data_IF_929184281988
#
_entry.id   IF_929184281988
#
_cell.length_a   1.000
_cell.length_b   1.000
_cell.length_c   1.000
_cell.angle_alpha   90.00
_cell.angle_beta   90.00
_cell.angle_gamma   90.00
#
_symmetry.space_group_name_H-M   'P 1'
#
loop_
_entity.id
_entity.type
_entity.pdbx_description
1 polymer ?
#
# COMPACT_ATOMS: atom_id res chain seq x y z
N UNK A 1 -55.82 -53.57 9.82
CA UNK A 1 -54.36 -53.57 9.56
C UNK A 1 -53.99 -52.48 8.99
N UNK A 2 -53.40 -51.44 9.63
CA UNK A 2 -53.07 -49.79 9.20
C UNK A 2 -51.65 -49.87 8.64
N UNK A 3 -51.16 -49.70 7.49
CA UNK A 3 -49.98 -49.60 6.93
C UNK A 3 -49.11 -47.92 7.08
N UNK A 4 -48.67 -47.88 7.96
CA UNK A 4 -47.47 -47.04 8.00
C UNK A 4 -47.01 -46.61 6.94
N UNK A 5 -46.74 -45.31 6.24
CA UNK A 5 -46.12 -45.32 4.51
C UNK A 5 -45.05 -44.07 5.38
N UNK A 6 -44.07 -44.58 5.26
CA UNK A 6 -43.11 -43.91 5.90
C UNK A 6 -42.46 -42.92 4.86
N UNK A 7 -42.48 -41.54 4.74
CA UNK A 7 -42.24 -40.89 3.60
C UNK A 7 -40.44 -40.65 3.51
N UNK A 8 -39.72 -41.06 2.54
CA UNK A 8 -38.06 -41.10 2.21
C UNK A 8 -37.74 -39.29 2.52
N UNK A 9 -37.07 -39.52 3.60
CA UNK A 9 -36.39 -38.07 3.94
C UNK A 9 -35.98 -37.84 3.13
N UNK A 10 -35.66 -36.48 3.04
CA UNK A 10 -34.79 -35.71 1.28
C UNK A 10 -33.56 -35.41 2.12
N UNK A 11 -32.20 -36.63 1.51
CA UNK A 11 -31.06 -36.31 2.13
C UNK A 11 -30.02 -35.38 1.33
N UNK A 12 -31.01 -34.71 0.25
CA UNK A 12 -30.29 -33.64 -0.97
C UNK A 12 -30.50 -32.39 -0.27
N UNK A 13 -31.44 -31.91 0.57
CA UNK A 13 -31.13 -30.58 1.26
C UNK A 13 -30.42 -30.43 2.62
N UNK A 14 -29.91 -31.04 3.33
CA UNK A 14 -29.50 -31.07 4.53
C UNK A 14 -28.03 -30.99 3.64
N UNK A 15 -27.55 -31.25 2.61
CA UNK A 15 -25.83 -31.11 2.11
C UNK A 15 -26.10 -29.68 1.64
N UNK A 16 -26.84 -28.93 1.36
CA UNK A 16 -27.26 -27.72 0.97
C UNK A 16 -27.15 -26.68 2.10
N UNK A 17 -27.77 -27.22 2.99
CA UNK A 17 -27.78 -26.62 4.09
C UNK A 17 -26.61 -26.24 4.90
N UNK A 18 -25.93 -27.59 4.90
CA UNK A 18 -24.13 -28.00 5.34
C UNK A 18 -23.34 -26.83 4.73
N UNK A 19 -23.53 -26.53 3.22
CA UNK A 19 -22.53 -26.19 3.03
C UNK A 19 -23.21 -24.11 3.06
N UNK A 20 -24.08 -24.19 2.90
CA UNK A 20 -24.96 -22.77 3.09
C UNK A 20 -24.13 -21.82 4.61
N UNK A 21 -24.23 -22.57 5.42
CA UNK A 21 -22.96 -23.01 6.68
C UNK A 21 -21.67 -22.16 6.97
N UNK A 22 -20.87 -22.83 5.94
CA UNK A 22 -19.57 -22.66 5.22
C UNK A 22 -18.76 -21.95 4.88
N UNK A 23 -19.91 -21.80 3.24
CA UNK A 23 -19.68 -20.88 2.18
C UNK A 23 -19.59 -19.26 2.70
N UNK A 24 -20.12 -18.50 3.91
CA UNK A 24 -19.26 -17.58 4.11
C UNK A 24 -18.42 -17.41 4.74
N UNK A 25 -17.88 -18.25 5.45
CA UNK A 25 -16.67 -18.30 6.12
C UNK A 25 -15.59 -18.85 4.98
N UNK A 26 -15.41 -19.14 3.97
CA UNK A 26 -14.80 -19.51 2.57
C UNK A 26 -14.65 -18.16 1.85
N UNK A 27 -15.84 -17.03 1.66
CA UNK A 27 -15.78 -15.84 0.87
C UNK A 27 -14.74 -15.15 1.93
N UNK A 28 -14.87 -14.93 2.95
CA UNK A 28 -14.31 -14.27 3.99
C UNK A 28 -12.87 -14.84 4.01
N UNK A 29 -12.83 -15.88 3.85
CA UNK A 29 -11.33 -16.53 3.69
C UNK A 29 -10.45 -15.64 2.52
N UNK A 30 -11.44 -16.24 1.25
CA UNK A 30 -11.01 -15.42 0.34
C UNK A 30 -10.63 -14.54 -0.18
N UNK A 31 -11.67 -13.35 0.70
CA UNK A 31 -11.24 -11.66 0.31
C UNK A 31 -10.12 -11.38 1.03
N UNK A 32 -10.00 -12.00 2.18
CA UNK A 32 -8.68 -11.76 3.09
C UNK A 32 -7.86 -12.24 2.20
N UNK A 33 -7.16 -13.59 1.72
CA UNK A 33 -6.14 -13.35 0.62
C UNK A 33 -6.10 -12.71 -0.42
N UNK A 34 -7.10 -12.06 -0.69
CA UNK A 34 -7.09 -11.31 -2.14
C UNK A 34 -6.79 -10.00 -1.45
N UNK A 35 -7.38 -9.22 -0.65
CA UNK A 35 -6.92 -8.27 0.25
C UNK A 35 -5.26 -8.10 0.77
N UNK A 36 -5.01 -9.00 1.44
CA UNK A 36 -3.64 -9.33 1.90
C UNK A 36 -2.73 -9.67 0.38
N UNK A 37 -2.89 -10.00 -0.64
CA UNK A 37 -2.23 -10.28 -1.94
C UNK A 37 -1.96 -9.06 -2.49
N UNK A 38 -3.12 -8.16 -2.89
CA UNK A 38 -3.11 -6.52 -2.99
C UNK A 38 -2.15 -5.70 -2.66
N UNK A 39 -2.51 -5.82 -0.90
CA UNK A 39 -1.36 -4.78 0.50
C UNK A 39 0.36 -5.58 0.24
N UNK A 40 0.74 -7.11 -0.07
CA UNK A 40 2.05 -7.38 -0.85
C UNK A 40 2.55 -6.65 -1.99
N UNK A 41 1.83 -6.59 -3.14
CA UNK A 41 2.19 -6.12 -3.99
C UNK A 41 2.43 -4.82 -4.37
N UNK A 42 1.44 -3.70 -3.41
CA UNK A 42 1.20 -2.21 -3.37
C UNK A 42 3.10 -2.20 -1.98
N UNK A 43 3.12 -3.25 -1.42
CA UNK A 43 4.62 -2.99 -0.49
C UNK A 43 5.36 -2.87 -0.90
N UNK A 44 5.50 -4.03 -2.09
CA UNK A 44 6.76 -4.17 -3.62
C UNK A 44 7.19 -2.94 -4.03
N UNK A 45 5.96 -2.53 -4.87
CA UNK A 45 6.23 -1.54 -5.72
C UNK A 45 6.31 -0.15 -4.79
N UNK A 46 5.83 -0.08 -3.72
CA UNK A 46 6.58 1.64 -3.15
C UNK A 46 7.91 1.08 -2.45
N UNK A 47 8.44 -0.07 -2.63
CA UNK A 47 9.30 0.05 -1.68
C UNK A 47 10.97 0.12 -3.03
N UNK A 48 10.27 -0.84 -4.64
CA UNK A 48 11.23 -0.59 -5.56
C UNK A 48 11.00 0.75 -6.55
N UNK A 49 9.42 1.58 -6.11
CA UNK A 49 9.92 3.17 -6.30
C UNK A 49 10.96 3.78 -5.15
N UNK A 50 10.97 3.65 -4.22
CA UNK A 50 11.66 4.14 -3.16
C UNK A 50 13.11 4.02 -3.73
N UNK A 51 13.28 2.78 -4.33
CA UNK A 51 15.03 2.56 -4.73
C UNK A 51 15.04 3.00 -5.90
N UNK A 52 14.01 3.01 -6.81
CA UNK A 52 14.82 3.60 -7.82
C UNK A 52 14.69 5.10 -7.36
N UNK A 53 13.84 5.71 -7.09
CA UNK A 53 13.73 7.38 -6.58
C UNK A 53 14.96 7.80 -6.01
N UNK A 54 15.59 7.25 -5.25
CA UNK A 54 16.85 7.48 -4.54
C UNK A 54 18.29 7.29 -5.58
N UNK A 55 18.17 6.36 -6.47
CA UNK A 55 19.07 6.29 -7.76
C UNK A 55 18.94 7.39 -8.69
N UNK A 56 17.86 7.99 -8.93
CA UNK A 56 17.65 9.23 -10.16
C UNK A 56 17.95 10.51 -8.85
N UNK A 57 17.77 10.43 -7.28
CA UNK A 57 18.24 11.46 -6.91
C UNK A 57 19.81 11.23 -6.36
N UNK A 58 20.60 10.41 -6.70
CA UNK A 58 22.21 10.86 -6.55
C UNK A 58 22.63 11.44 -8.27
N UNK A 59 22.10 11.11 -9.13
CA UNK A 59 21.91 11.78 -10.45
C UNK A 59 21.58 13.36 -10.43
N UNK A 60 20.74 14.01 -9.53
CA UNK A 60 20.33 15.23 -10.03
C UNK A 60 21.30 15.97 -8.89
N UNK A 61 22.31 16.68 -9.23
CA UNK A 61 23.01 17.51 -8.62
C UNK A 61 21.98 18.70 -7.59
N UNK A 62 21.64 18.65 -6.76
CA UNK A 62 20.67 19.75 -6.31
C UNK A 62 21.73 20.65 -5.53
N UNK A 63 21.76 21.81 -7.24
CA UNK A 63 21.98 22.88 -6.20
C UNK A 63 20.33 23.61 -6.15
N UNK A 64 19.89 23.41 -5.39
CA UNK A 64 18.65 24.36 -4.48
C UNK A 64 17.69 23.51 -5.09
N UNK A 65 16.94 22.06 -4.52
CA UNK A 65 15.72 21.61 -4.98
C UNK A 65 14.38 22.39 -4.53
N UNK A 66 13.78 22.62 -5.39
CA UNK A 66 12.16 23.74 -4.59
C UNK A 66 11.36 22.95 -5.27
N UNK A 67 10.75 22.83 -3.70
CA UNK A 67 9.56 21.76 -4.05
C UNK A 67 8.07 22.38 -4.73
N UNK A 68 7.74 21.63 -5.34
CA UNK A 68 8.03 20.50 -5.55
C UNK A 68 8.68 19.81 -6.91
N UNK A 69 9.07 18.52 -6.38
CA UNK A 69 11.02 18.12 -7.78
C UNK A 69 9.21 17.10 -8.19
N UNK A 70 8.28 17.57 -9.00
CA UNK A 70 7.56 17.08 -10.02
C UNK A 70 8.11 15.87 -10.86
N UNK A 71 9.33 16.15 -11.47
CA UNK A 71 9.80 15.47 -12.17
C UNK A 71 10.69 13.72 -11.42
N UNK A 72 10.99 13.95 -10.23
CA UNK A 72 11.24 12.91 -9.44
C UNK A 72 9.91 11.84 -8.81
N UNK A 73 8.97 12.69 -8.93
CA UNK A 73 7.83 12.08 -8.75
C UNK A 73 7.27 11.57 -9.82
N UNK A 74 7.10 12.02 -11.18
CA UNK A 74 7.20 11.15 -12.14
C UNK A 74 7.37 9.77 -12.40
N UNK A 75 9.04 10.22 -12.53
CA UNK A 75 9.93 9.13 -12.60
C UNK A 75 9.48 8.17 -11.32
N UNK A 76 9.23 8.53 -10.28
CA UNK A 76 9.37 7.51 -9.42
C UNK A 76 7.80 6.82 -9.53
N UNK A 77 6.77 7.77 -10.08
CA UNK A 77 5.52 6.70 -10.21
C UNK A 77 5.22 6.15 -11.21
N UNK A 78 6.24 6.50 -12.21
CA UNK A 78 5.93 5.61 -13.46
C UNK A 78 6.61 4.29 -13.15
N UNK A 79 7.16 4.06 -12.26
CA UNK A 79 7.72 2.59 -11.83
C UNK A 79 6.78 1.98 -11.38
N UNK A 80 5.46 2.20 -10.46
CA UNK A 80 4.97 1.60 -9.70
C UNK A 80 3.70 0.82 -10.91
N UNK A 81 3.74 -0.41 -11.17
CA UNK A 81 3.16 -0.95 -11.88
C UNK A 81 1.81 -1.70 -10.29
N UNK A 82 0.47 -0.66 -10.71
CA UNK A 82 -0.59 -0.71 -9.88
C UNK A 82 -1.55 0.46 -9.77
N UNK A 83 -1.26 1.27 -9.91
CA UNK A 83 -2.18 2.32 -9.77
C UNK A 83 -2.02 2.91 -8.02
N UNK A 84 -0.89 3.02 -7.73
CA UNK A 84 0.00 3.81 -6.73
C UNK A 84 -0.65 5.51 -6.55
N UNK A 85 -0.79 6.32 -6.32
CA UNK A 85 -0.69 7.64 -6.49
C UNK A 85 0.08 8.04 -5.47
N UNK A 86 0.92 8.61 -6.03
CA UNK A 86 2.30 9.33 -5.13
C UNK A 86 2.10 10.88 -5.17
N UNK A 87 2.05 11.48 -4.58
CA UNK A 87 2.19 13.22 -3.83
C UNK A 87 3.73 13.38 -3.44
N UNK A 88 4.24 14.53 -3.41
CA UNK A 88 5.54 14.86 -2.62
C UNK A 88 4.98 15.33 -1.07
N UNK A 89 5.25 14.91 -0.16
CA UNK A 89 5.28 14.91 0.99
C UNK A 89 5.06 16.45 1.22
N UNK A 90 3.82 17.06 1.86
CA UNK A 90 3.89 18.48 2.27
C UNK A 90 4.45 18.98 3.26
N UNK A 91 4.96 18.02 3.81
CA UNK A 91 5.88 18.83 5.05
C UNK A 91 7.45 19.08 4.38
N UNK A 92 7.89 19.07 3.18
CA UNK A 92 8.82 19.35 2.65
C UNK A 92 9.00 20.88 2.13
N UNK A 93 7.95 21.12 1.08
CA UNK A 93 7.26 22.53 1.49
C UNK A 93 6.80 23.57 2.17
N UNK A 94 6.24 22.85 3.49
CA UNK A 94 5.91 23.68 4.68
C UNK A 94 6.98 23.68 6.01
N UNK A 95 7.70 22.95 5.82
CA UNK A 95 8.90 22.85 6.64
C UNK A 95 8.40 22.38 8.14
N UNK A 96 7.58 21.93 8.20
CA UNK A 96 6.57 21.58 9.38
C UNK A 96 7.12 20.26 9.94
N UNK A 97 6.88 20.67 11.22
CA UNK A 97 6.95 18.85 11.84
C UNK A 97 5.93 18.29 12.60
N UNK A 98 5.87 17.23 12.40
CA UNK A 98 6.54 15.95 12.13
C UNK A 98 7.05 15.44 10.76
N UNK A 99 8.00 15.37 10.33
CA UNK A 99 8.28 15.01 9.18
C UNK A 99 9.08 13.58 9.13
N UNK A 100 8.96 12.75 7.76
CA UNK A 100 7.73 12.80 7.01
C UNK A 100 6.00 12.71 7.74
N UNK A 101 5.28 13.17 6.55
CA UNK A 101 3.82 12.51 7.23
C UNK A 101 3.05 12.00 6.44
N UNK A 102 1.91 11.08 7.46
CA UNK A 102 0.91 10.53 7.15
C UNK A 102 0.10 10.80 5.97
N UNK A 103 -0.56 10.05 5.24
CA UNK A 103 -1.23 10.21 4.25
C UNK A 103 -2.75 10.26 4.97
N UNK A 104 -3.14 10.81 4.87
CA UNK A 104 -4.87 10.82 5.21
C UNK A 104 -5.90 10.32 4.47
N UNK A 105 -6.05 9.94 3.08
CA UNK A 105 -6.70 9.83 2.54
C UNK A 105 -6.51 8.54 1.69
N UNK A 106 -7.29 7.32 2.05
CA UNK A 106 -6.99 5.97 1.59
C UNK A 106 -6.76 6.40 0.07
N UNK A 107 -5.70 5.11 -0.14
CA UNK A 107 -5.35 4.76 -1.16
C UNK A 107 -4.60 5.83 -2.23
N UNK A 108 -3.63 6.99 -0.78
CA UNK A 108 -2.39 7.95 -1.56
C UNK A 108 -1.68 7.70 -0.69
N UNK A 109 -0.40 7.67 -1.54
CA UNK A 109 1.01 8.01 -0.98
C UNK A 109 1.58 9.42 -1.10
N UNK A 110 2.64 9.42 0.15
CA UNK A 110 3.78 10.37 -0.39
C UNK A 110 5.04 9.73 -0.63
N UNK A 111 6.00 10.52 -0.95
CA UNK A 111 7.32 10.53 -1.11
C UNK A 111 8.12 11.88 -0.38
N UNK A 112 9.05 11.43 0.41
CA UNK A 112 9.71 11.79 1.39
C UNK A 112 11.40 12.04 0.79
N UNK A 113 11.57 12.85 0.70
CA UNK A 113 12.86 12.75 0.01
C UNK A 113 13.84 13.56 1.30
N UNK A 114 15.50 13.56 1.43
CA UNK A 114 16.26 14.21 1.87
C UNK A 114 16.72 15.58 1.33
N UNK A 115 16.34 16.69 2.09
CA UNK A 115 16.15 18.44 2.04
C UNK A 115 17.98 18.58 1.99
N UNK A 116 17.98 19.68 1.40
CA UNK A 116 19.50 20.20 1.72
C UNK A 116 20.87 19.85 1.43
N UNK A 117 20.66 19.19 0.21
CA UNK A 117 22.20 18.05 -0.44
C UNK A 117 23.24 18.68 -0.81
N UNK A 118 23.96 19.06 0.35
CA UNK A 118 25.39 20.02 0.24
C UNK A 118 26.33 18.84 -0.11
N UNK A 119 27.37 19.49 -1.24
CA UNK A 119 28.45 18.70 -1.83
C UNK A 119 29.19 18.67 -0.73
N UNK A 120 29.48 16.94 -0.69
CA UNK A 120 29.76 16.03 0.95
C UNK A 120 29.12 15.61 1.59
N UNK A 121 27.86 16.02 1.61
CA UNK A 121 26.88 15.17 2.60
C UNK A 121 26.26 13.99 1.52
N UNK A 122 27.14 12.63 1.77
CA UNK A 122 26.92 11.47 0.69
C UNK A 122 25.83 10.82 0.87
N UNK A 123 24.92 11.21 1.73
CA UNK A 123 23.64 10.01 1.64
C UNK A 123 22.39 10.50 1.24
N UNK A 124 21.62 10.53 0.55
CA UNK A 124 20.40 10.53 -0.03
C UNK A 124 19.43 9.63 0.32
N UNK A 125 18.30 10.02 0.73
CA UNK A 125 17.40 9.26 1.64
C UNK A 125 15.74 9.57 0.54
N UNK A 126 15.20 8.39 0.08
CA UNK A 126 14.16 8.32 -0.17
C UNK A 126 12.89 7.30 0.91
N UNK A 127 11.91 8.19 1.10
CA UNK A 127 11.32 7.60 1.73
C UNK A 127 9.65 7.58 1.40
N UNK A 128 8.53 6.36 1.43
CA UNK A 128 7.64 6.25 0.36
C UNK A 128 6.70 5.69 1.46
N UNK A 129 5.50 6.92 2.02
CA UNK A 129 4.41 6.51 2.89
C UNK A 129 3.32 6.16 2.09
N UNK A 130 2.82 4.88 2.03
CA UNK A 130 1.66 4.76 1.36
C UNK A 130 0.18 4.23 2.55
N UNK A 131 -0.72 5.01 2.42
CA UNK A 131 -2.10 4.77 3.19
C UNK A 131 -3.05 3.96 2.85
N UNK A 132 -3.04 2.17 2.99
CA UNK A 132 -3.74 1.54 2.19
C UNK A 132 -4.53 0.97 2.89
N UNK A 133 -5.81 0.94 1.99
CA UNK A 133 -7.19 0.49 1.99
C UNK A 133 -7.59 -1.11 1.42
N UNK A 134 -8.16 -2.15 2.00
CA UNK A 134 -8.60 -3.35 1.68
C UNK A 134 -9.81 -2.74 0.93
N UNK A 135 -10.10 -3.81 -0.01
CA UNK A 135 -10.99 -3.58 -1.23
C UNK A 135 -12.08 -3.96 -0.31
N UNK A 136 -12.28 -4.75 0.79
CA UNK A 136 -13.68 -4.74 1.37
C UNK A 136 -13.65 -4.05 2.34
N UNK A 137 -15.24 -3.63 2.68
CA UNK A 137 -15.47 -3.14 3.96
C UNK A 137 -15.30 -3.83 5.37
N UNK A 138 -15.72 -4.90 5.29
CA UNK A 138 -15.15 -6.33 6.39
C UNK A 138 -13.94 -6.14 6.97
N UNK A 139 -13.01 -6.22 6.31
CA UNK A 139 -11.62 -6.34 6.11
C UNK A 139 -11.14 -5.06 7.03
N UNK A 140 -11.34 -4.23 6.59
CA UNK A 140 -11.06 -2.68 7.16
C UNK A 140 -11.48 -2.29 7.86
N UNK A 141 -12.86 -2.69 8.54
CA UNK A 141 -13.52 -2.55 10.00
C UNK A 141 -12.99 -4.09 10.73
N UNK A 142 -12.49 -4.67 10.53
CA UNK A 142 -11.95 -6.17 11.32
C UNK A 142 -10.25 -5.67 11.75
N UNK A 143 -9.34 -5.28 11.02
CA UNK A 143 -7.94 -4.61 11.01
C UNK A 143 -8.02 -3.50 11.79
N UNK A 144 -9.21 -2.74 12.06
CA UNK A 144 -9.08 -1.26 12.54
C UNK A 144 -9.08 -0.29 11.63
N UNK A 145 -8.97 -0.22 10.38
CA UNK A 145 -9.12 1.19 9.53
C UNK A 145 -8.07 0.85 8.62
N UNK A 146 -7.84 1.69 7.74
CA UNK A 146 -6.61 1.61 6.54
C UNK A 146 -5.38 1.58 7.08
N UNK A 147 -4.24 0.66 6.80
CA UNK A 147 -2.74 0.90 7.37
C UNK A 147 -1.74 1.31 6.54
N UNK A 148 -0.86 1.95 7.25
CA UNK A 148 0.33 2.96 6.32
C UNK A 148 1.33 1.81 6.40
N UNK A 149 1.74 1.58 4.76
CA UNK A 149 3.04 0.91 4.70
C UNK A 149 3.96 1.96 4.44
N UNK A 150 5.11 1.78 4.60
CA UNK A 150 6.20 2.47 4.76
C UNK A 150 7.81 1.27 4.03
N UNK A 151 7.75 2.35 3.19
CA UNK A 151 9.22 2.15 2.77
C UNK A 151 10.39 3.27 2.82
N UNK A 152 11.67 2.73 2.53
CA UNK A 152 12.49 3.98 2.38
C UNK A 152 13.77 3.40 1.72
N UNK A 153 14.82 4.05 1.04
CA UNK A 153 15.77 3.48 1.00
C UNK A 153 17.05 4.66 0.57
N UNK A 154 18.14 4.67 1.26
CA UNK A 154 19.21 5.40 1.06
C UNK A 154 20.29 4.86 0.58
N UNK A 155 20.95 5.82 -0.63
CA UNK A 155 22.13 5.50 -1.62
C UNK A 155 23.45 6.88 -1.01
N UNK A 156 24.62 5.97 -1.07
CA UNK A 156 25.42 6.77 -1.37
C UNK A 156 25.83 7.55 -2.30
N UNK A 157 25.74 9.35 -2.19
CA UNK A 157 26.85 9.94 -3.36
C UNK A 157 28.32 10.14 -3.00
N UNK A 158 29.10 9.20 -4.22
CA UNK A 158 30.69 9.33 -4.23
C UNK A 158 31.20 10.57 -4.59
N UNK A 159 30.91 11.54 -5.15
CA UNK A 159 31.02 13.03 -5.75
C UNK A 159 31.47 13.86 -4.99
#
# INVERSE_FOLDING_TARGET
MSRSRSLPRAKGGQAIVEFAIFAPLIFLLLLGVLDFGRAVVTYVAIAEAAHDGARQLILIKNIGSTPPDTTLIAATEAEIDGGVSLQEDPCIASGTTPCPSTPTTPNTGYIWITQNRTPGHNEVTVKVTYFYAPLTDIITNAIGGPITLTASSSMRAEY
#
